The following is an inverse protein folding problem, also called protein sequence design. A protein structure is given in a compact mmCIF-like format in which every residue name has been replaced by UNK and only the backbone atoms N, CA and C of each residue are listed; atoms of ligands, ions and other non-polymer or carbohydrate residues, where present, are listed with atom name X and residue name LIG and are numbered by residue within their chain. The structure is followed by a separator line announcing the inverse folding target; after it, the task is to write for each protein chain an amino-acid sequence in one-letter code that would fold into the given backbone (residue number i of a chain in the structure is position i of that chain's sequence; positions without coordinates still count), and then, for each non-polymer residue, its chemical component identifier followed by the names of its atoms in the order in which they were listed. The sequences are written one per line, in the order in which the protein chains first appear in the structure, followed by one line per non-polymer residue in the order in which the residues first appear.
data_IF_766118834837
#
_entry.id   IF_766118834837
#
_cell.length_a   1.000
_cell.length_b   1.000
_cell.length_c   1.000
_cell.angle_alpha   90.00
_cell.angle_beta   90.00
_cell.angle_gamma   90.00
#
_symmetry.space_group_name_H-M   'P 1'
#
loop_
_entity.id
_entity.type
_entity.pdbx_description
1 polymer ?
#
# COMPACT_ATOMS: atom_id res chain seq x y z
N UNK A 1 16.71 -18.56 43.84
CA UNK A 1 15.77 -18.92 43.11
C UNK A 1 14.36 -18.28 42.74
N UNK A 2 14.97 -17.05 41.83
CA UNK A 2 13.36 -16.33 41.30
C UNK A 2 12.42 -17.00 40.57
N UNK A 3 11.56 -16.13 40.88
CA UNK A 3 10.87 -16.22 39.90
C UNK A 3 9.69 -15.38 39.77
N UNK A 4 10.15 -14.12 39.14
CA UNK A 4 9.19 -12.89 38.74
C UNK A 4 8.54 -13.24 37.25
N UNK A 5 6.99 -12.96 37.30
CA UNK A 5 6.63 -13.22 36.13
C UNK A 5 6.54 -12.94 35.23
N UNK A 6 7.10 -13.33 34.10
CA UNK A 6 6.85 -13.00 32.74
C UNK A 6 5.99 -12.53 32.38
N UNK A 7 6.52 -11.29 31.83
CA UNK A 7 5.33 -10.11 30.86
C UNK A 7 4.85 -10.52 29.89
N UNK A 8 3.30 -10.92 29.91
CA UNK A 8 2.76 -11.42 28.82
C UNK A 8 2.62 -10.58 27.73
N UNK A 9 3.35 -10.53 26.84
CA UNK A 9 3.82 -9.52 25.70
C UNK A 9 2.05 -10.32 24.75
N UNK A 10 1.09 -9.27 24.82
CA UNK A 10 0.21 -8.82 23.98
C UNK A 10 0.53 -8.82 22.60
N UNK A 11 0.36 -9.72 21.80
CA UNK A 11 0.76 -9.87 20.27
C UNK A 11 -0.73 -9.05 19.68
N UNK A 12 -1.26 -7.67 20.49
CA UNK A 12 -2.18 -6.85 19.51
C UNK A 12 -1.53 -6.47 18.82
N UNK A 13 -0.71 -7.05 17.62
CA UNK A 13 -0.27 -6.43 16.46
C UNK A 13 -1.74 -6.31 15.55
N UNK A 14 -2.91 -5.73 15.41
CA UNK A 14 -3.82 -5.04 14.29
C UNK A 14 -2.87 -5.08 13.12
N UNK A 15 -2.13 -6.20 12.56
CA UNK A 15 -1.72 -6.34 11.48
C UNK A 15 -3.40 -5.68 10.81
N UNK A 16 -3.25 -4.41 10.16
CA UNK A 16 -3.92 -4.01 9.28
C UNK A 16 -3.81 -4.74 8.36
N UNK A 17 -4.72 -5.40 7.15
CA UNK A 17 -4.84 -5.79 6.46
C UNK A 17 -4.17 -5.01 5.14
N UNK A 18 -2.94 -5.46 5.30
CA UNK A 18 -1.68 -4.57 4.04
C UNK A 18 -2.43 -4.26 2.69
N UNK A 19 -2.84 -2.79 2.97
CA UNK A 19 -3.38 -2.48 1.41
C UNK A 19 -2.38 -3.10 0.30
N UNK A 20 -2.77 -4.22 -0.43
CA UNK A 20 -1.64 -4.97 -1.25
C UNK A 20 -1.07 -3.76 -2.19
N UNK A 21 0.27 -3.89 -1.82
CA UNK A 21 0.70 -2.24 -2.15
C UNK A 21 0.83 -2.98 -4.01
N UNK A 22 0.27 -1.42 -4.66
CA UNK A 22 0.12 -1.76 -5.89
C UNK A 22 1.57 -2.10 -6.56
N UNK A 23 1.58 -3.06 -7.32
CA UNK A 23 2.98 -3.80 -7.69
C UNK A 23 3.84 -2.31 -8.57
N UNK A 24 4.75 -2.07 -8.17
CA UNK A 24 5.66 -0.58 -8.80
C UNK A 24 5.95 -1.08 -10.07
N UNK A 25 5.77 -2.44 -10.94
CA UNK A 25 5.52 -2.76 -12.58
C UNK A 25 4.38 -2.27 -12.88
N UNK A 26 3.30 -1.82 -12.25
CA UNK A 26 1.91 -1.80 -12.93
C UNK A 26 2.31 -0.01 -13.33
N UNK A 27 3.09 0.52 -11.83
CA UNK A 27 3.01 1.94 -11.73
C UNK A 27 4.10 2.56 -12.87
N UNK A 28 5.34 1.79 -12.99
CA UNK A 28 6.32 1.88 -14.29
C UNK A 28 5.56 1.44 -15.31
N UNK A 29 4.58 0.78 -15.88
CA UNK A 29 4.23 0.61 -17.19
C UNK A 29 3.29 2.27 -17.61
N UNK A 30 2.18 2.64 -16.64
CA UNK A 30 1.27 4.06 -16.58
C UNK A 30 2.16 5.23 -16.83
N UNK A 31 3.52 5.16 -16.14
CA UNK A 31 4.34 6.64 -15.88
C UNK A 31 5.45 6.23 -16.80
N UNK A 32 5.54 5.09 -17.77
CA UNK A 32 6.74 4.64 -18.70
C UNK A 32 8.07 5.13 -18.39
N UNK A 33 8.29 4.08 -17.07
CA UNK A 33 9.68 4.52 -16.47
C UNK A 33 10.02 3.32 -16.00
N UNK A 34 11.22 3.20 -15.70
CA UNK A 34 11.31 1.37 -15.04
C UNK A 34 10.91 1.33 -13.70
N UNK A 35 10.52 0.17 -13.35
CA UNK A 35 10.08 -0.74 -11.96
C UNK A 35 11.08 0.08 -10.85
N UNK A 36 12.53 -0.49 -11.49
CA UNK A 36 13.72 0.34 -10.38
C UNK A 36 13.59 1.73 -10.21
N UNK A 37 13.22 2.35 -11.22
CA UNK A 37 12.71 4.12 -10.19
C UNK A 37 12.17 4.11 -9.61
N UNK A 38 10.36 3.43 -10.00
CA UNK A 38 8.85 3.94 -8.85
C UNK A 38 10.21 3.26 -7.61
N UNK A 39 10.62 1.96 -7.81
CA UNK A 39 10.90 1.32 -6.19
C UNK A 39 12.09 2.77 -5.46
N UNK A 40 12.57 3.11 -5.89
CA UNK A 40 13.89 4.19 -5.16
C UNK A 40 13.10 5.74 -4.65
N UNK A 41 12.10 6.01 -6.02
CA UNK A 41 10.97 7.06 -5.57
C UNK A 41 9.89 6.49 -4.11
N UNK A 42 9.49 5.37 -3.74
CA UNK A 42 8.62 5.12 -2.70
C UNK A 42 9.64 5.12 -1.50
N UNK A 43 11.00 4.46 -1.55
CA UNK A 43 11.30 4.29 -0.44
C UNK A 43 11.93 5.49 -0.34
N UNK A 44 11.52 7.16 -0.75
CA UNK A 44 12.36 7.93 -0.41
C UNK A 44 14.08 8.20 -0.90
N UNK A 45 14.79 6.96 -1.06
CA UNK A 45 15.69 7.65 -1.57
C UNK A 45 16.05 8.37 -2.70
N UNK A 46 14.92 8.53 -3.29
CA UNK A 46 15.43 10.08 -4.70
C UNK A 46 14.33 11.25 -4.22
N UNK A 47 14.43 12.22 -3.65
CA UNK A 47 13.75 13.12 -3.52
C UNK A 47 13.53 14.19 -5.40
N UNK A 48 13.13 13.92 -6.02
CA UNK A 48 13.13 13.47 -7.57
C UNK A 48 12.03 14.87 -7.48
N UNK A 49 12.15 16.11 -7.37
CA UNK A 49 10.65 17.09 -8.20
C UNK A 49 10.81 17.16 -9.27
N UNK A 50 11.74 16.55 -10.53
CA UNK A 50 11.65 15.86 -12.03
C UNK A 50 9.76 15.99 -12.11
N UNK A 51 8.92 16.50 -13.28
CA UNK A 51 7.74 16.34 -13.95
C UNK A 51 8.13 14.70 -13.86
N UNK A 52 8.55 13.45 -14.32
CA UNK A 52 8.68 12.25 -14.27
C UNK A 52 7.98 12.08 -12.96
N UNK A 53 8.93 12.37 -11.61
CA UNK A 53 8.76 12.06 -10.46
C UNK A 53 7.13 11.84 -9.89
N UNK A 54 6.78 13.78 -10.30
CA UNK A 54 5.57 14.15 -9.92
C UNK A 54 4.59 12.91 -11.00
N UNK A 55 4.45 12.63 -11.80
CA UNK A 55 3.49 12.04 -12.60
C UNK A 55 3.98 10.06 -11.80
N UNK A 56 4.76 9.78 -11.30
CA UNK A 56 5.02 8.42 -11.01
C UNK A 56 3.80 8.63 -9.41
N UNK A 57 4.63 9.75 -8.76
CA UNK A 57 3.59 9.86 -7.39
C UNK A 57 2.23 9.79 -7.81
N UNK A 58 1.93 10.75 -8.84
CA UNK A 58 0.43 10.83 -8.61
C UNK A 58 -0.53 9.40 -9.29
N UNK A 59 -0.20 9.13 -10.23
CA UNK A 59 0.09 7.64 -10.77
C UNK A 59 -0.20 6.59 -9.47
N UNK A 60 0.64 6.40 -8.28
CA UNK A 60 0.59 5.54 -6.93
C UNK A 60 -1.08 5.96 -6.57
N UNK A 61 -1.10 7.43 -6.64
CA UNK A 61 -1.90 8.20 -5.80
C UNK A 61 -4.08 7.57 -6.78
N UNK A 62 -3.52 7.78 -7.60
CA UNK A 62 -4.95 7.25 -8.66
C UNK A 62 -5.25 5.71 -8.46
N UNK A 63 -4.35 4.89 -8.43
CA UNK A 63 -4.44 3.68 -8.44
C UNK A 63 -4.59 3.46 -6.93
N UNK A 64 -4.52 3.78 -6.13
CA UNK A 64 -4.19 3.63 -4.57
C UNK A 64 -5.94 3.64 -4.06
N UNK A 65 -6.79 5.02 -4.70
CA UNK A 65 -7.84 5.45 -4.62
C UNK A 65 -8.94 4.86 -5.25
N UNK A 66 -8.42 4.07 -6.45
CA UNK A 66 -9.20 3.24 -7.34
C UNK A 66 -9.14 2.23 -6.76
N UNK A 67 -8.20 1.48 -6.28
CA UNK A 67 -8.34 0.00 -5.58
C UNK A 67 -9.06 0.12 -4.32
N UNK A 68 -9.15 1.29 -3.47
CA UNK A 68 -10.05 1.62 -2.21
C UNK A 68 -11.56 1.54 -2.73
N UNK A 69 -11.79 2.37 -3.66
CA UNK A 69 -13.06 2.28 -4.07
C UNK A 69 -13.62 1.28 -4.53
N UNK A 70 -12.79 -0.10 -5.45
CA UNK A 70 -13.22 -1.07 -5.58
C UNK A 70 -13.31 -2.18 -4.40
N UNK A 71 -12.26 -2.40 -3.71
CA UNK A 71 -12.60 -2.83 -2.43
C UNK A 71 -13.62 -2.80 -1.71
N UNK A 72 -14.00 -0.80 -1.19
CA UNK A 72 -15.45 -0.93 -0.78
C UNK A 72 -16.86 -0.98 -1.37
N UNK A 73 -16.59 -1.22 -3.05
CA UNK A 73 -17.80 -1.74 -3.23
C UNK A 73 -18.12 -2.69 -3.55
N UNK A 74 -17.21 -3.98 -4.22
CA UNK A 74 -17.25 -5.23 -3.69
C UNK A 74 -17.57 -5.53 -2.34
N UNK A 75 -17.17 -5.13 -1.27
CA UNK A 75 -17.50 -5.02 0.13
C UNK A 75 -19.10 -5.04 0.29
N UNK A 76 -19.28 -3.88 -0.56
CA UNK A 76 -21.08 -3.38 -0.06
C UNK A 76 -21.72 -4.63 -0.70
N UNK A 77 -21.21 -5.18 -1.59
CA UNK A 77 -21.96 -5.96 -2.93
C UNK A 77 -22.24 -7.35 -2.01
N UNK A 78 -21.00 -7.93 -1.50
CA UNK A 78 -21.23 -9.21 -0.32
C UNK A 78 -22.13 -9.48 0.33
N UNK A 79 -21.74 -7.88 1.32
CA UNK A 79 -22.65 -7.24 2.47
C UNK A 79 -23.79 -7.51 2.20
N UNK A 80 -24.50 -6.88 0.99
CA UNK A 80 -26.28 -7.03 0.54
C UNK A 80 -26.48 -8.26 0.45
N UNK A 81 -25.59 -9.10 -0.09
CA UNK A 81 -26.41 -11.07 -0.23
C UNK A 81 -26.75 -11.71 1.30
N UNK A 82 -26.55 -10.69 2.43
CA UNK A 82 -27.14 -11.62 3.51
C UNK A 82 -28.35 -11.48 3.59
N UNK A 83 -29.05 -12.46 2.74
CA UNK A 83 -30.91 -12.35 2.92
C UNK A 83 -31.26 -13.17 3.80
#
# INVERSE_FOLDING_TARGET
MDYSPANKTTCNNFSHPAIMPIPARVIAQISNVSESYVKKLRVGNREDNSETAKRVKQADTLMADGFEYLVNEVKSLINKEDI
#
